data_IF_177818524407
#
_entry.id   IF_177818524407
#
_cell.length_a   1.000
_cell.length_b   1.000
_cell.length_c   1.000
_cell.angle_alpha   90.00
_cell.angle_beta   90.00
_cell.angle_gamma   90.00
#
_symmetry.space_group_name_H-M   'P 1'
#
loop_
_entity.id
_entity.type
_entity.pdbx_description
1 polymer ?
#
# COMPACT_ATOMS: atom_id res chain seq x y z
N UNK A 1 20.40 -5.96 0.43
CA UNK A 1 20.09 -5.67 -0.84
C UNK A 1 20.25 -4.21 -1.09
N UNK A 2 20.73 -3.51 -2.27
CA UNK A 2 20.23 -2.52 -2.49
C UNK A 2 19.69 -2.13 -4.55
N UNK A 3 18.84 -1.88 -3.84
CA UNK A 3 17.65 -1.65 -5.43
C UNK A 3 17.86 -0.45 -5.93
N UNK A 4 18.96 -0.39 -7.28
CA UNK A 4 19.51 0.98 -8.07
C UNK A 4 18.31 1.24 -8.93
N UNK A 5 17.04 0.43 -9.30
CA UNK A 5 15.46 1.01 -10.27
C UNK A 5 15.08 0.31 -9.85
N UNK A 6 13.84 1.49 -9.61
CA UNK A 6 12.22 1.13 -8.70
C UNK A 6 11.43 -0.42 -9.04
N UNK A 7 11.25 -1.03 -8.76
CA UNK A 7 10.79 -2.38 -8.58
C UNK A 7 11.67 -3.13 -9.92
N UNK A 8 12.66 -3.44 -9.82
CA UNK A 8 13.69 -4.10 -10.45
C UNK A 8 14.35 -4.76 -9.42
N UNK A 9 14.11 -6.07 -8.61
CA UNK A 9 15.00 -6.75 -7.79
C UNK A 9 16.44 -7.67 -8.67
N UNK A 10 17.18 -7.37 -7.95
CA UNK A 10 18.96 -7.99 -8.52
C UNK A 10 18.21 -9.61 -7.93
N UNK A 11 18.94 -10.20 -8.74
CA UNK A 11 19.26 -11.87 -8.81
C UNK A 11 19.91 -12.42 -7.64
N UNK A 12 19.46 -12.54 -6.39
CA UNK A 12 20.34 -13.00 -5.46
C UNK A 12 20.55 -14.30 -5.26
N UNK A 13 22.09 -14.50 -4.78
CA UNK A 13 21.97 -16.20 -4.05
C UNK A 13 21.47 -16.70 -3.10
N UNK A 14 21.68 -16.21 -1.79
CA UNK A 14 21.12 -16.52 -1.03
C UNK A 14 19.96 -15.88 -0.31
N UNK A 15 19.55 -16.82 0.64
CA UNK A 15 17.97 -15.98 1.43
C UNK A 15 18.17 -14.85 1.87
N UNK A 16 18.83 -14.19 2.96
CA UNK A 16 19.05 -13.51 3.81
C UNK A 16 19.88 -12.24 2.26
N UNK A 17 20.46 -12.09 1.24
CA UNK A 17 20.25 -11.18 0.17
C UNK A 17 18.61 -10.76 0.22
N UNK A 18 17.53 -11.23 0.22
CA UNK A 18 15.83 -10.85 -0.31
C UNK A 18 15.64 -10.24 0.48
N UNK A 19 15.94 -9.71 1.65
CA UNK A 19 15.31 -9.07 2.55
C UNK A 19 15.72 -7.43 2.08
N UNK A 20 14.50 -6.66 2.24
CA UNK A 20 14.32 -5.62 1.17
C UNK A 20 14.65 -4.31 2.48
N UNK A 21 14.42 -5.01 3.71
CA UNK A 21 14.39 -3.63 4.75
C UNK A 21 12.89 -3.74 5.72
N UNK A 22 13.11 -2.76 6.61
CA UNK A 22 12.12 -2.98 7.82
C UNK A 22 11.00 -1.86 7.38
N UNK A 23 10.10 -1.70 7.57
CA UNK A 23 8.89 -0.60 7.95
C UNK A 23 7.99 -0.85 9.37
N UNK A 24 8.23 0.42 9.84
CA UNK A 24 7.76 0.86 10.93
C UNK A 24 6.29 1.54 11.33
N UNK A 25 4.96 1.24 11.35
CA UNK A 25 3.64 1.39 11.36
C UNK A 25 3.23 1.41 12.56
N UNK A 26 2.87 2.80 13.34
CA UNK A 26 1.76 2.88 14.28
C UNK A 26 0.55 3.12 14.17
N UNK A 27 -0.50 2.29 14.05
CA UNK A 27 -1.83 2.25 13.96
C UNK A 27 -2.22 3.23 14.84
N UNK A 28 -2.02 3.40 16.15
CA UNK A 28 -2.22 4.38 17.37
C UNK A 28 -2.41 6.33 16.53
N UNK A 29 -1.02 6.08 16.21
CA UNK A 29 -0.94 7.25 15.31
C UNK A 29 -1.80 7.31 14.02
N UNK A 30 -1.73 6.39 13.27
CA UNK A 30 -3.01 6.71 12.02
C UNK A 30 -4.36 7.09 12.95
N UNK A 31 -4.88 6.13 13.69
CA UNK A 31 -6.16 6.51 14.06
C UNK A 31 -6.39 7.58 14.82
N UNK A 32 -5.70 8.60 15.31
CA UNK A 32 -5.30 9.88 15.51
C UNK A 32 -5.60 11.03 14.61
N UNK A 33 -4.39 10.37 13.55
CA UNK A 33 -4.74 11.14 12.37
C UNK A 33 -6.08 11.59 12.01
N UNK A 34 -6.45 10.53 12.12
CA UNK A 34 -8.12 9.92 10.58
C UNK A 34 -9.12 10.66 11.91
N UNK A 35 -8.64 11.03 12.63
CA UNK A 35 -10.00 11.59 13.62
C UNK A 35 -9.58 13.32 13.27
N UNK A 36 -8.21 13.83 12.90
CA UNK A 36 -7.98 15.14 12.14
C UNK A 36 -9.16 15.59 11.05
N UNK A 37 -9.80 16.76 11.49
CA UNK A 37 -10.47 17.80 10.50
C UNK A 37 -9.87 17.42 9.10
N UNK A 38 -8.43 17.44 8.87
CA UNK A 38 -7.76 17.97 8.12
C UNK A 38 -7.63 17.15 6.69
N UNK A 39 -7.67 16.37 7.02
CA UNK A 39 -7.72 14.73 6.17
C UNK A 39 -9.41 14.44 5.65
N UNK A 40 -9.94 14.90 4.74
CA UNK A 40 -11.25 15.05 4.48
C UNK A 40 -11.48 13.99 3.32
N UNK A 41 -10.25 13.20 3.24
CA UNK A 41 -10.62 11.85 2.12
C UNK A 41 -10.25 10.68 2.65
N UNK A 42 -10.11 10.27 3.81
CA UNK A 42 -9.72 9.32 4.31
C UNK A 42 -9.93 9.51 6.02
N UNK A 43 -10.93 8.53 6.70
CA UNK A 43 -11.47 9.23 7.40
C UNK A 43 -11.53 7.88 8.60
N UNK A 44 -11.00 6.46 8.31
CA UNK A 44 -10.96 5.26 8.90
C UNK A 44 -9.39 4.84 9.16
N UNK A 45 -9.18 4.40 10.12
CA UNK A 45 -8.08 3.19 9.91
C UNK A 45 -7.59 2.46 8.60
N UNK A 46 -9.33 1.56 8.63
CA UNK A 46 -9.15 0.52 7.45
C UNK A 46 -8.79 1.11 6.14
N UNK A 47 -9.23 2.35 6.08
CA UNK A 47 -8.89 2.92 4.65
C UNK A 47 -7.17 3.31 4.10
N UNK A 48 -6.88 4.12 5.64
CA UNK A 48 -5.58 4.33 5.84
C UNK A 48 -4.41 3.48 6.00
N UNK A 49 -4.80 2.83 6.60
CA UNK A 49 -3.32 1.77 6.63
C UNK A 49 -3.12 0.62 5.46
N UNK A 50 -3.95 0.22 4.63
CA UNK A 50 -3.48 -0.15 2.98
C UNK A 50 -2.86 1.21 2.52
N UNK A 51 -2.84 2.56 2.07
CA UNK A 51 -2.10 3.55 1.66
C UNK A 51 -0.86 3.38 2.09
N UNK A 52 -0.80 3.74 3.39
CA UNK A 52 0.47 3.53 3.76
C UNK A 52 1.22 2.10 3.93
N UNK A 53 0.75 1.05 4.10
CA UNK A 53 1.34 0.12 4.17
C UNK A 53 2.15 0.06 2.21
N UNK A 54 1.29 0.44 1.36
CA UNK A 54 1.72 0.66 0.45
C UNK A 54 2.53 1.22 -0.58
N UNK A 55 2.74 2.59 0.45
CA UNK A 55 3.32 3.37 0.19
C UNK A 55 4.55 2.85 0.84
N UNK A 56 4.72 2.35 1.97
CA UNK A 56 6.08 2.12 2.79
C UNK A 56 6.67 0.67 1.98
N UNK A 57 6.02 0.18 1.15
CA UNK A 57 6.49 -0.79 0.55
C UNK A 57 6.92 -0.49 -0.98
N UNK A 58 6.47 0.93 -1.51
CA UNK A 58 6.94 1.04 -2.38
C UNK A 58 8.11 1.58 -2.35
N UNK A 59 8.92 2.12 -1.01
CA UNK A 59 9.99 2.79 -0.38
C UNK A 59 11.06 1.72 -0.38
N UNK A 60 10.33 0.55 0.33
CA UNK A 60 11.37 -0.81 0.12
C UNK A 60 11.43 -1.40 -1.44
N UNK A 61 10.95 -1.17 -2.26
CA UNK A 61 10.99 -1.43 -3.36
C UNK A 61 12.10 -0.48 -4.08
N UNK A 62 12.42 0.19 -4.16
CA UNK A 62 13.36 1.45 -4.10
C UNK A 62 12.62 3.00 -4.72
N UNK A 63 11.36 2.87 -5.22
CA UNK A 63 10.61 4.30 -5.49
C UNK A 63 10.89 5.43 -4.82
N UNK A 64 10.54 6.73 -4.97
CA UNK A 64 10.87 7.40 -3.86
C UNK A 64 9.78 8.41 -4.70
N UNK A 65 9.32 10.03 -4.41
CA UNK A 65 8.46 10.65 -5.11
C UNK A 65 8.99 12.01 -4.52
N UNK A 66 10.07 12.52 -4.40
CA UNK A 66 10.65 13.79 -3.68
C UNK A 66 10.62 14.82 -5.44
N UNK A 67 10.84 14.10 -6.26
CA UNK A 67 10.45 14.68 -7.65
C UNK A 67 9.25 14.41 -8.10
N UNK A 68 8.88 15.33 -9.18
CA UNK A 68 7.51 14.86 -9.93
C UNK A 68 7.37 14.07 -10.74
N UNK A 69 8.81 13.51 -11.31
CA UNK A 69 8.95 11.78 -12.41
C UNK A 69 8.78 11.24 -11.50
N UNK A 70 9.97 10.96 -10.56
CA UNK A 70 9.62 9.72 -9.40
C UNK A 70 8.25 9.52 -8.54
N UNK A 71 7.83 10.42 -8.03
CA UNK A 71 6.05 11.00 -7.27
C UNK A 71 4.84 10.04 -8.48
N UNK A 72 5.40 10.27 -10.13
CA UNK A 72 4.57 9.80 -11.39
C UNK A 72 4.44 8.26 -11.07
N UNK A 73 5.86 8.04 -10.93
CA UNK A 73 6.04 5.97 -10.95
C UNK A 73 5.76 5.54 -9.74
N UNK A 74 6.48 6.38 -8.51
CA UNK A 74 5.75 5.89 -7.00
C UNK A 74 4.39 5.64 -6.83
N UNK A 75 3.70 6.48 -8.04
CA UNK A 75 1.56 6.59 -7.88
C UNK A 75 1.29 5.48 -8.49
N UNK A 76 1.92 5.40 -9.74
CA UNK A 76 1.41 3.90 -10.08
C UNK A 76 1.55 2.54 -9.95
N UNK A 77 2.71 2.86 -9.24
CA UNK A 77 3.06 1.16 -7.96
C UNK A 77 2.40 1.36 -6.91
N UNK A 78 1.93 2.47 -6.11
CA UNK A 78 1.31 2.45 -5.32
C UNK A 78 -0.27 1.95 -5.99
N UNK A 79 -0.95 2.90 -6.60
CA UNK A 79 -2.20 2.31 -7.04
C UNK A 79 -2.20 0.91 -7.83
N UNK A 80 -1.25 0.52 -8.54
CA UNK A 80 -1.32 -0.84 -8.63
C UNK A 80 -1.81 -1.91 -7.83
N UNK A 81 -0.38 -1.68 -6.73
CA UNK A 81 -0.99 -2.55 -5.07
C UNK A 81 -1.98 -2.16 -4.59
N UNK A 82 -2.50 -0.86 -4.64
CA UNK A 82 -4.37 -0.95 -4.10
C UNK A 82 -5.23 -1.40 -4.72
N UNK A 83 -4.76 -1.23 -6.27
CA UNK A 83 -5.98 -2.17 -7.08
C UNK A 83 -5.95 -4.00 -6.77
N UNK A 84 -5.36 -3.91 -6.40
CA UNK A 84 -5.40 -6.38 -6.19
C UNK A 84 -4.80 -6.20 -4.78
N UNK A 85 -4.59 -5.34 -3.71
CA UNK A 85 -4.49 -6.32 -2.22
C UNK A 85 -5.33 -6.86 -2.47
N UNK A 86 -6.47 -6.68 -2.09
CA UNK A 86 -7.94 -7.08 -1.72
C UNK A 86 -7.97 -8.75 -2.10
N UNK A 87 -7.75 -8.86 -3.48
CA UNK A 87 -7.76 -9.91 -3.63
C UNK A 87 -6.98 -11.34 -3.00
N UNK A 88 -6.03 -10.74 -2.28
CA UNK A 88 -5.44 -11.67 -1.43
C UNK A 88 -5.45 -11.58 0.15
N UNK A 89 -6.48 -11.19 0.60
CA UNK A 89 -7.28 -10.76 1.71
C UNK A 89 -8.07 -12.04 2.09
N UNK A 90 -7.91 -12.70 3.27
CA UNK A 90 -8.51 -13.95 3.63
C UNK A 90 -10.03 -13.51 3.88
N UNK A 91 -10.64 -14.53 3.66
CA UNK A 91 -12.61 -14.08 3.49
C UNK A 91 -12.67 -13.41 4.65
N UNK A 92 -12.33 -13.91 5.57
CA UNK A 92 -12.51 -12.99 6.92
C UNK A 92 -12.73 -11.06 6.83
N UNK A 93 -11.35 -10.82 6.21
CA UNK A 93 -11.33 -9.62 5.70
C UNK A 93 -11.47 -9.06 4.38
N UNK A 94 -12.02 -9.71 3.58
CA UNK A 94 -12.51 -9.46 1.83
C UNK A 94 -13.72 -8.29 2.24
N UNK A 95 -13.67 -7.28 1.37
CA UNK A 95 -14.74 -6.15 1.34
C UNK A 95 -16.34 -7.15 1.14
N UNK A 96 -17.18 -6.67 1.88
CA UNK A 96 -18.51 -7.03 1.53
C UNK A 96 -18.66 -7.02 -0.22
N UNK A 97 -19.37 -8.17 -0.88
CA UNK A 97 -19.42 -8.13 -2.27
C UNK A 97 -21.00 -7.19 -2.25
N UNK A 98 -21.17 -6.16 -2.78
CA UNK A 98 -22.34 -5.53 -2.77
C UNK A 98 -23.37 -6.47 -3.40
N UNK A 99 -24.25 -6.54 -2.57
CA UNK A 99 -25.00 -7.22 -3.29
C UNK A 99 -26.07 -6.60 -4.49
N UNK A 100 -25.68 -7.39 -5.58
CA UNK A 100 -26.20 -6.92 -6.86
C UNK A 100 -27.92 -6.87 -6.27
N UNK A 101 -28.31 -6.00 -6.85
CA UNK A 101 -29.66 -5.78 -6.26
C UNK A 101 -30.30 -6.37 -7.67
N UNK A 102 -30.24 -7.59 -8.49
CA UNK A 102 -31.07 -8.16 -9.67
C UNK A 102 -31.91 -8.79 -9.17
N UNK A 103 -33.08 -9.04 -7.84
CA UNK A 103 -33.86 -9.65 -7.38
C UNK A 103 -35.17 -8.66 -7.34
N UNK A 104 -35.57 -7.48 -8.09
CA UNK A 104 -36.93 -6.71 -8.17
C UNK A 104 -37.41 -6.62 -9.21
N UNK A 105 -37.44 -7.24 -10.26
CA UNK A 105 -38.23 -7.45 -11.08
C UNK A 105 -39.42 -8.43 -11.57
#
# INVERSE_FOLDING_TARGET
>A
MQIRVPGRFPCVKRMEERYLGDMYISPAYIQRQCEELHLREVTTLEERLPVLMAHGLCHLMGYDHEQDDDYEHMQKAETHILRHFSQFLPRAFAPATPATDTDLM
#
